data_IF_039056456797
#
_entry.id   IF_039056456797
#
_cell.length_a   1.000
_cell.length_b   1.000
_cell.length_c   1.000
_cell.angle_alpha   90.00
_cell.angle_beta   90.00
_cell.angle_gamma   90.00
#
_symmetry.space_group_name_H-M   'P 1'
#
loop_
_entity.id
_entity.type
_entity.pdbx_description
1 polymer ?
#
# COMPACT_ATOMS: atom_id res chain seq x y z
N UNK A 1 -13.99 -14.61 8.32
CA UNK A 1 -14.12 -13.44 8.74
C UNK A 1 -12.68 -12.19 8.98
N UNK A 2 -11.86 -12.71 9.52
CA UNK A 2 -10.52 -12.49 9.58
C UNK A 2 -9.89 -12.01 8.51
N UNK A 3 -10.40 -12.89 7.31
CA UNK A 3 -9.89 -12.91 5.72
C UNK A 3 -10.21 -12.03 5.09
N UNK A 4 -11.42 -11.81 5.16
CA UNK A 4 -12.22 -10.01 4.83
C UNK A 4 -11.07 -9.23 5.50
N UNK A 5 -11.48 -8.77 6.65
CA UNK A 5 -10.98 -7.94 7.50
C UNK A 5 -9.55 -7.49 6.99
N UNK A 6 -8.56 -8.37 6.68
CA UNK A 6 -7.48 -8.60 6.73
C UNK A 6 -7.23 -7.83 5.23
N UNK A 7 -8.18 -8.64 4.15
CA UNK A 7 -8.05 -7.85 2.83
C UNK A 7 -8.27 -6.52 2.98
N UNK A 8 -9.16 -6.25 3.22
CA UNK A 8 -9.90 -5.18 3.20
C UNK A 8 -8.75 -3.70 4.37
N UNK A 9 -8.04 -3.85 5.02
CA UNK A 9 -7.33 -3.59 5.45
C UNK A 9 -6.01 -3.14 4.88
N UNK A 10 -5.34 -4.20 3.77
CA UNK A 10 -4.71 -4.42 2.92
C UNK A 10 -4.85 -3.20 1.68
N UNK A 11 -6.13 -3.19 1.42
CA UNK A 11 -6.33 -2.52 0.09
C UNK A 11 -6.44 -0.86 0.77
N UNK A 12 -6.90 -0.52 1.72
CA UNK A 12 -7.01 0.69 2.70
C UNK A 12 -5.58 1.19 2.81
N UNK A 13 -4.64 0.06 3.14
CA UNK A 13 -2.98 0.49 3.07
C UNK A 13 -2.70 1.08 2.05
N UNK A 14 -2.66 0.12 0.87
CA UNK A 14 -2.42 0.71 -0.59
C UNK A 14 -3.02 1.81 -1.15
N UNK A 15 -4.40 2.36 -0.71
CA UNK A 15 -4.80 3.52 -0.99
C UNK A 15 -3.78 4.90 -0.36
N UNK A 16 -4.09 4.87 0.79
CA UNK A 16 -2.86 5.59 1.32
C UNK A 16 -1.88 5.91 1.21
N UNK A 17 -1.33 4.83 0.92
CA UNK A 17 -0.17 5.06 -0.10
C UNK A 17 0.53 5.87 -1.41
N UNK A 18 -1.10 5.48 -1.60
CA UNK A 18 -0.59 5.91 -3.05
C UNK A 18 -1.06 7.29 -3.05
N UNK A 19 -1.79 7.58 -1.99
CA UNK A 19 -2.15 9.27 -1.59
C UNK A 19 -0.59 9.79 -1.64
N UNK A 20 -0.27 9.26 -0.65
CA UNK A 20 1.19 9.68 0.33
C UNK A 20 2.46 9.79 -1.15
N UNK A 21 1.86 9.23 -2.30
CA UNK A 21 3.10 9.34 -3.31
C UNK A 21 2.52 10.64 -4.56
N UNK A 22 1.25 11.00 -4.09
CA UNK A 22 0.93 11.88 -4.67
C UNK A 22 1.26 13.04 -4.13
N UNK A 23 1.55 13.05 -3.02
CA UNK A 23 1.92 14.43 -2.46
C UNK A 23 3.55 14.90 -2.48
N UNK A 24 3.62 16.33 -3.23
CA UNK A 24 5.02 16.62 -3.84
C UNK A 24 5.60 17.17 -2.27
N UNK A 25 5.26 16.78 -1.14
CA UNK A 25 6.35 17.78 -0.55
C UNK A 25 6.94 16.54 0.31
N UNK A 26 6.88 15.04 -0.36
CA UNK A 26 7.54 14.07 0.57
C UNK A 26 8.83 13.99 -0.26
N UNK A 27 10.00 13.70 -0.07
CA UNK A 27 11.24 13.59 -0.77
C UNK A 27 11.44 12.29 -1.68
N UNK A 28 12.12 12.21 -2.04
CA UNK A 28 12.30 11.44 -3.34
C UNK A 28 12.74 9.53 -2.46
N UNK A 29 13.59 9.70 -1.88
CA UNK A 29 13.54 8.76 -0.46
C UNK A 29 12.84 7.84 -0.37
N UNK A 30 11.91 9.21 0.54
CA UNK A 30 10.32 8.69 0.78
C UNK A 30 9.38 7.64 0.12
N UNK A 31 9.38 8.52 -0.98
CA UNK A 31 8.75 7.82 -2.65
C UNK A 31 9.01 6.60 -2.81
N UNK A 32 10.39 6.32 -3.07
CA UNK A 32 11.28 4.92 -3.27
C UNK A 32 10.85 4.01 -2.42
N UNK A 33 10.72 4.50 -0.54
CA UNK A 33 10.33 3.17 0.30
C UNK A 33 8.60 3.03 -0.11
N UNK A 34 7.83 3.75 -0.17
CA UNK A 34 6.35 3.95 -0.17
C UNK A 34 6.34 2.62 -1.60
N UNK A 35 7.24 3.39 -2.65
CA UNK A 35 6.76 2.37 -4.05
C UNK A 35 7.16 0.76 -3.21
N UNK A 36 7.86 0.55 -2.34
CA UNK A 36 8.65 -0.59 -2.27
C UNK A 36 7.49 -1.60 -1.28
N UNK A 37 6.87 -0.72 -0.29
CA UNK A 37 6.09 -1.24 0.40
C UNK A 37 4.79 -1.30 0.27
N UNK A 38 4.60 -0.64 -1.12
CA UNK A 38 3.12 -0.56 -1.72
C UNK A 38 3.57 -1.72 -2.66
N UNK A 39 4.55 -1.93 -3.31
CA UNK A 39 4.79 -3.75 -4.10
C UNK A 39 4.54 -4.68 -2.83
N UNK A 40 4.85 -4.92 -1.64
CA UNK A 40 4.49 -6.05 -0.74
C UNK A 40 3.14 -6.02 -0.83
N UNK A 41 2.34 -5.07 -0.13
CA UNK A 41 1.08 -5.02 -0.03
C UNK A 41 0.18 -5.80 -1.82
N UNK A 42 0.68 -5.04 -2.37
CA UNK A 42 -0.13 -5.57 -3.51
C UNK A 42 -0.24 -7.09 -3.86
N UNK A 43 1.14 -7.56 -3.59
CA UNK A 43 1.63 -8.83 -3.72
C UNK A 43 0.85 -10.05 -2.50
N UNK A 44 0.39 -9.20 -1.46
CA UNK A 44 -0.34 -9.94 -0.64
C UNK A 44 -1.88 -10.12 -0.73
N UNK A 45 -1.93 -9.02 -1.55
CA UNK A 45 -3.78 -8.89 -1.96
C UNK A 45 -4.12 -9.91 -2.98
N UNK A 46 -3.10 -9.95 -3.70
CA UNK A 46 -2.58 -10.89 -4.87
C UNK A 46 -2.99 -12.32 -4.37
N UNK A 47 -2.09 -12.93 -3.53
CA UNK A 47 -2.29 -14.13 -3.24
C UNK A 47 -3.49 -14.15 -2.35
N UNK A 48 -4.24 -13.48 -1.56
CA UNK A 48 -5.01 -13.39 -0.92
C UNK A 48 -7.00 -13.48 -2.29
N UNK A 49 -6.09 -13.09 -3.49
CA UNK A 49 -8.02 -12.90 -4.04
C UNK A 49 -7.41 -14.31 -5.16
#
# INVERSE_FOLDING_TARGET
MAEYDYLSSLKNKEFLFLRKLCDNSISQIEKEKLKEELKGIRSEIKKLE
#
